data_IF_588752486329
#
_entry.id   IF_588752486329
#
_cell.length_a   1.000
_cell.length_b   1.000
_cell.length_c   1.000
_cell.angle_alpha   90.00
_cell.angle_beta   90.00
_cell.angle_gamma   90.00
#
_symmetry.space_group_name_H-M   'P 1'
#
loop_
_entity.id
_entity.type
_entity.pdbx_description
1 polymer ?
#
# COMPACT_ATOMS: atom_id res chain seq x y z
N UNK A 1 -15.23 -4.01 8.81
CA UNK A 1 -15.41 -2.90 9.34
C UNK A 1 -14.35 -1.75 8.79
N UNK A 2 -15.04 -0.93 8.36
CA UNK A 2 -14.62 0.35 8.02
C UNK A 2 -14.00 1.76 8.58
N UNK A 3 -13.17 2.10 8.94
CA UNK A 3 -12.79 3.59 9.68
C UNK A 3 -12.19 4.10 9.00
N UNK A 4 -12.35 5.78 9.54
CA UNK A 4 -11.44 6.74 8.69
C UNK A 4 -10.09 6.55 9.73
N UNK A 5 -8.33 6.82 9.42
CA UNK A 5 -7.54 7.20 9.98
C UNK A 5 -7.77 7.50 11.53
N UNK A 6 -8.54 9.37 11.22
CA UNK A 6 -8.49 9.54 12.17
C UNK A 6 -8.80 9.36 13.35
N UNK A 7 -9.95 7.70 13.28
CA UNK A 7 -10.49 7.48 14.52
C UNK A 7 -9.73 6.51 15.18
N UNK A 8 -8.43 5.95 14.61
CA UNK A 8 -7.55 5.22 15.05
C UNK A 8 -5.87 5.61 15.43
N UNK A 9 -5.47 4.93 16.32
CA UNK A 9 -3.90 5.23 16.92
C UNK A 9 -3.39 3.97 16.83
N UNK A 10 -1.95 4.42 16.84
CA UNK A 10 -0.99 3.32 16.40
C UNK A 10 0.28 3.38 17.96
N UNK A 11 0.51 2.24 18.21
CA UNK A 11 1.40 1.88 19.52
C UNK A 11 2.98 1.76 19.31
N UNK A 12 3.71 1.62 20.03
CA UNK A 12 5.29 2.02 19.46
C UNK A 12 5.55 0.60 18.96
N UNK A 13 4.66 -0.49 18.55
CA UNK A 13 5.30 -1.73 18.06
C UNK A 13 4.31 -1.35 16.55
N UNK A 14 3.66 -0.65 16.45
CA UNK A 14 2.96 -0.39 15.14
C UNK A 14 2.01 -0.74 14.52
N UNK A 15 0.93 -1.42 15.72
CA UNK A 15 -0.07 -2.31 15.55
C UNK A 15 -1.31 -0.84 15.97
N UNK A 16 -2.10 -1.02 15.09
CA UNK A 16 -3.55 0.11 15.39
C UNK A 16 -4.65 -0.79 15.94
N UNK A 17 -4.87 0.51 16.66
CA UNK A 17 -5.90 0.73 17.40
C UNK A 17 -7.46 1.25 17.27
N UNK A 18 -7.83 0.85 17.65
CA UNK A 18 -9.69 1.35 17.39
C UNK A 18 -10.99 0.95 18.46
N UNK A 19 -10.87 2.45 19.54
CA UNK A 19 -11.97 2.08 20.62
C UNK A 19 -10.75 1.28 21.27
N UNK A 20 -10.00 1.85 21.58
CA UNK A 20 -9.26 0.57 22.77
C UNK A 20 -8.87 -1.13 22.46
N UNK A 21 -9.12 -1.11 20.96
CA UNK A 21 -8.78 -2.66 20.30
C UNK A 21 -7.95 -2.68 19.36
N UNK A 22 -7.52 -4.24 19.11
CA UNK A 22 -6.54 -4.25 17.99
C UNK A 22 -8.03 -3.97 16.78
N UNK A 23 -7.57 -3.26 15.83
CA UNK A 23 -8.16 -2.95 14.64
C UNK A 23 -8.22 -4.17 13.79
N UNK A 24 -9.09 -4.84 13.05
CA UNK A 24 -9.33 -5.77 12.15
C UNK A 24 -10.27 -4.59 11.11
N UNK A 25 -10.18 -4.78 9.64
CA UNK A 25 -10.89 -4.04 8.75
C UNK A 25 -10.28 -2.91 7.89
N UNK A 26 -11.25 -2.21 7.19
CA UNK A 26 -10.37 -1.56 6.37
C UNK A 26 -10.38 0.01 7.37
N UNK A 27 -8.82 0.64 6.41
CA UNK A 27 -9.00 2.36 7.05
C UNK A 27 -8.82 3.06 6.23
N UNK A 28 -9.77 4.35 6.03
CA UNK A 28 -9.20 4.93 4.86
C UNK A 28 -8.70 6.14 5.19
N UNK A 29 -7.90 6.59 4.55
CA UNK A 29 -7.45 8.48 4.64
C UNK A 29 -7.78 9.34 3.68
N UNK A 30 -8.35 10.18 3.85
CA UNK A 30 -9.47 11.60 2.99
C UNK A 30 -8.19 12.67 3.26
N UNK A 31 -8.04 13.86 1.84
CA UNK A 31 -7.22 14.58 1.99
C UNK A 31 -8.03 15.90 2.15
N UNK A 32 -7.82 16.87 2.42
CA UNK A 32 -8.46 18.42 2.93
C UNK A 32 -9.80 18.25 2.07
N UNK A 33 -9.68 18.10 0.88
CA UNK A 33 -11.37 18.35 0.48
C UNK A 33 -12.28 17.10 1.06
N UNK A 34 -11.81 16.05 1.41
CA UNK A 34 -12.85 14.77 1.44
C UNK A 34 -12.44 13.67 0.73
N UNK A 35 -11.74 13.74 0.03
CA UNK A 35 -11.27 13.15 -1.20
C UNK A 35 -10.37 11.58 -0.09
N UNK A 36 -11.11 10.46 -0.98
CA UNK A 36 -10.06 9.14 -0.02
C UNK A 36 -8.93 9.29 -0.65
N UNK A 37 -8.00 9.01 -0.82
CA UNK A 37 -6.46 8.77 -0.99
C UNK A 37 -5.72 7.61 -0.32
N UNK A 38 -6.25 6.68 0.52
CA UNK A 38 -5.55 5.70 0.57
C UNK A 38 -6.89 4.66 1.28
N UNK A 39 -6.50 3.25 1.20
CA UNK A 39 -7.24 2.45 1.55
C UNK A 39 -6.09 1.68 2.03
N UNK A 40 -6.44 0.71 3.58
CA UNK A 40 -5.58 -0.11 3.82
C UNK A 40 -6.35 -1.18 4.92
N UNK A 41 -5.80 -2.57 4.67
CA UNK A 41 -6.33 -3.46 5.30
C UNK A 41 -5.59 -3.81 6.49
N UNK A 42 -6.00 -4.28 7.94
CA UNK A 42 -5.39 -4.77 9.08
C UNK A 42 -6.95 -5.87 9.29
N UNK A 43 -5.32 -6.59 9.93
CA UNK A 43 -6.07 -8.05 10.94
C UNK A 43 -5.10 -7.96 12.40
N UNK A 44 -6.09 -7.69 13.34
CA UNK A 44 -5.34 -7.70 14.65
C UNK A 44 -4.12 -6.81 14.58
N UNK A 45 -5.17 -5.65 14.30
CA UNK A 45 -3.64 -4.11 14.06
C UNK A 45 -2.70 -4.25 13.49
N UNK A 46 -2.08 -5.17 12.55
CA UNK A 46 -1.02 -5.51 11.63
C UNK A 46 -1.50 -5.52 10.35
N UNK A 47 -1.17 -4.65 9.44
CA UNK A 47 -1.29 -4.85 7.92
C UNK A 47 -1.45 -6.16 7.32
N UNK A 48 -2.48 -6.15 6.64
CA UNK A 48 -2.98 -7.27 6.11
C UNK A 48 -3.98 -7.70 5.43
N UNK A 49 -3.85 -7.67 3.91
CA UNK A 49 -4.73 -7.70 2.58
C UNK A 49 -4.27 -6.80 2.16
N UNK A 50 -5.45 -6.10 0.77
CA UNK A 50 -5.05 -4.92 -0.29
C UNK A 50 -4.73 -3.72 0.17
N UNK A 51 -3.81 -3.24 -0.26
CA UNK A 51 -3.55 -1.12 -0.17
C UNK A 51 -3.78 -1.22 -1.09
N UNK A 52 -4.39 0.48 -1.33
CA UNK A 52 -5.05 1.50 -2.40
C UNK A 52 -4.41 2.30 -2.23
N UNK A 53 -3.38 3.33 -2.66
CA UNK A 53 -3.25 4.82 -2.67
C UNK A 53 -3.60 5.45 -3.90
N UNK A 54 -4.39 6.52 -3.95
CA UNK A 54 -4.67 7.30 -5.22
C UNK A 54 -4.18 9.26 -5.14
N UNK A 55 -3.77 9.51 -5.87
CA UNK A 55 -3.94 10.92 -6.51
C UNK A 55 -4.55 11.47 -6.19
N UNK A 56 -4.65 12.86 -5.84
CA UNK A 56 -6.06 14.17 -5.44
C UNK A 56 -7.01 13.59 -6.86
N UNK A 57 -6.98 13.41 -8.19
CA UNK A 57 -7.78 13.31 -9.21
C UNK A 57 -8.16 12.26 -9.25
N UNK A 58 -8.29 10.78 -8.31
CA UNK A 58 -8.78 9.75 -8.49
C UNK A 58 -8.34 8.79 -9.22
N UNK A 59 -7.32 8.74 -9.80
CA UNK A 59 -5.75 8.04 -10.50
C UNK A 59 -5.44 7.45 -9.32
N UNK A 60 -4.91 6.06 -9.66
CA UNK A 60 -4.42 5.09 -8.73
C UNK A 60 -2.86 5.77 -8.49
N UNK A 61 -2.12 5.45 -7.30
CA UNK A 61 -0.74 5.82 -7.18
C UNK A 61 -0.28 4.52 -7.35
N UNK A 62 -0.68 3.67 -6.30
CA UNK A 62 0.10 2.58 -5.88
C UNK A 62 -1.07 1.75 -5.31
N UNK A 63 -1.12 0.20 -5.69
CA UNK A 63 -1.38 -0.54 -4.80
C UNK A 63 -0.51 -2.12 -5.02
N UNK A 64 -0.95 -2.51 -4.09
CA UNK A 64 -0.56 -4.12 -3.27
C UNK A 64 -1.38 -4.85 -2.46
N UNK A 65 -0.15 -5.25 -1.98
CA UNK A 65 -0.77 -6.49 -0.40
C UNK A 65 0.39 -6.37 0.46
N UNK A 66 -0.59 -6.71 1.97
CA UNK A 66 0.26 -7.11 3.24
C UNK A 66 -0.10 -8.11 3.31
N UNK A 67 1.00 -8.82 4.45
CA UNK A 67 0.19 -10.33 5.25
C UNK A 67 1.31 -10.07 6.64
N UNK A 68 0.60 -9.61 7.59
CA UNK A 68 1.18 -9.87 8.86
C UNK A 68 2.32 -8.54 8.74
N UNK A 69 1.85 -7.14 8.03
CA UNK A 69 2.74 -6.28 8.43
C UNK A 69 4.04 -6.23 7.11
N UNK A 70 3.60 -7.67 6.27
CA UNK A 70 5.36 -7.45 5.26
C UNK A 70 4.58 -7.40 3.72
N UNK A 71 4.97 -7.31 3.13
CA UNK A 71 4.59 -6.61 1.43
C UNK A 71 4.88 -7.87 0.56
N UNK A 72 3.86 -8.84 0.38
CA UNK A 72 3.74 -9.73 -0.21
C UNK A 72 3.41 -9.28 -2.29
N UNK A 73 3.94 -10.93 -2.55
CA UNK A 73 2.87 -10.21 -4.25
C UNK A 73 3.49 -9.28 -5.05
N UNK A 74 2.26 -8.94 -6.00
CA UNK A 74 2.78 -7.96 -7.01
C UNK A 74 2.50 -6.43 -6.08
N UNK A 75 3.20 -5.46 -6.56
CA UNK A 75 3.18 -3.88 -5.97
C UNK A 75 3.36 -3.01 -7.14
N UNK A 76 2.14 -2.08 -7.52
CA UNK A 76 2.43 -1.59 -9.03
C UNK A 76 2.54 0.01 -8.32
N UNK A 77 3.04 1.24 -8.55
CA UNK A 77 3.08 2.42 -8.64
C UNK A 77 3.04 3.00 -9.85
N UNK A 78 2.36 3.95 -10.01
CA UNK A 78 1.91 4.89 -11.21
C UNK A 78 2.17 6.60 -10.97
N UNK A 79 2.90 6.68 -12.39
CA UNK A 79 3.09 8.33 -11.97
C UNK A 79 1.76 9.04 -11.82
N UNK A 80 1.80 10.06 -12.17
CA UNK A 80 0.50 11.38 -12.05
C UNK A 80 -0.02 11.19 -13.47
N UNK A 81 0.58 11.14 -15.16
CA UNK A 81 0.18 10.79 -16.27
C UNK A 81 -0.27 9.52 -16.30
N UNK A 82 -0.68 8.76 -15.35
CA UNK A 82 -1.12 7.66 -15.71
C UNK A 82 -0.32 5.94 -15.91
N UNK A 83 0.94 6.61 -16.14
CA UNK A 83 2.14 5.48 -16.82
C UNK A 83 2.91 4.87 -15.93
N UNK A 84 2.98 3.57 -15.80
CA UNK A 84 3.55 2.53 -15.18
C UNK A 84 4.45 3.19 -14.39
N UNK A 85 5.03 3.29 -13.21
CA UNK A 85 6.22 4.06 -12.25
C UNK A 85 7.42 2.80 -12.24
N UNK A 86 6.56 1.72 -11.07
CA UNK A 86 6.98 0.57 -10.54
C UNK A 86 6.28 -0.42 -10.41
N UNK A 87 7.08 -1.93 -10.61
CA UNK A 87 6.49 -2.94 -10.40
C UNK A 87 7.30 -3.74 -9.91
N UNK A 88 6.74 -4.41 -9.00
CA UNK A 88 7.48 -5.06 -7.78
C UNK A 88 7.28 -5.78 -7.55
N UNK A 89 7.93 -7.33 -7.46
CA UNK A 89 7.37 -9.00 -6.93
C UNK A 89 8.19 -9.21 -5.69
N UNK A 90 7.12 -9.47 -4.53
CA UNK A 90 7.85 -9.85 -3.41
C UNK A 90 7.37 -11.74 -3.12
N UNK A 91 8.06 -12.19 -2.46
CA UNK A 91 7.32 -13.66 -2.38
C UNK A 91 6.38 -14.01 -1.12
N UNK A 92 6.84 -14.43 -0.44
CA UNK A 92 5.65 -15.06 0.77
C UNK A 92 5.83 -14.53 1.70
N UNK A 93 6.98 -14.58 1.83
CA UNK A 93 7.78 -14.20 2.94
C UNK A 93 8.48 -12.41 3.29
N UNK A 94 7.87 -11.53 2.25
CA UNK A 94 8.51 -10.39 1.55
C UNK A 94 9.72 -10.25 1.25
N UNK A 95 10.38 -11.17 0.77
CA UNK A 95 11.85 -10.48 -0.10
C UNK A 95 11.74 -10.63 -1.40
N UNK A 96 12.50 -9.78 -2.30
CA UNK A 96 12.28 -9.69 -3.48
C UNK A 96 12.43 -10.51 -4.53
N UNK A 97 11.38 -10.26 -5.56
CA UNK A 97 11.61 -11.56 -6.42
C UNK A 97 12.11 -10.82 -7.98
N UNK A 98 11.39 -9.86 -7.70
CA UNK A 98 11.96 -8.78 -9.03
C UNK A 98 11.45 -7.12 -8.85
N UNK A 99 11.98 -6.02 -9.11
CA UNK A 99 12.14 -5.03 -9.58
C UNK A 99 12.05 -4.32 -10.75
N UNK A 100 11.23 -3.42 -11.05
CA UNK A 100 11.32 -2.97 -12.37
C UNK A 100 10.74 -1.57 -11.80
N UNK A 101 11.33 -0.58 -12.68
CA UNK A 101 10.90 0.74 -12.56
C UNK A 101 11.25 1.30 -14.37
N UNK A 102 10.59 2.32 -14.13
CA UNK A 102 10.35 3.06 -16.01
C UNK A 102 10.08 4.78 -15.09
N UNK A 103 10.33 5.98 -15.99
CA UNK A 103 10.61 6.94 -16.44
C UNK A 103 8.97 7.34 -16.55
N UNK A 104 8.83 8.56 -16.85
CA UNK A 104 7.49 9.27 -17.27
C UNK A 104 7.19 9.19 -18.65
N UNK A 105 8.07 8.86 -19.53
CA UNK A 105 7.74 8.48 -21.06
C UNK A 105 7.65 7.53 -20.81
N UNK A 106 7.90 6.26 -20.39
CA UNK A 106 7.71 4.95 -19.85
C UNK A 106 8.68 4.46 -20.66
N UNK A 107 9.84 4.92 -20.24
CA UNK A 107 11.31 3.74 -20.27
C UNK A 107 11.70 3.25 -19.41
N UNK A 108 12.39 2.39 -19.20
CA UNK A 108 12.41 0.98 -18.61
C UNK A 108 14.11 1.75 -17.42
N UNK A 109 14.01 2.03 -17.11
CA UNK A 109 15.44 2.95 -15.95
C UNK A 109 16.07 1.64 -15.21
N UNK A 110 15.01 0.90 -14.31
CA UNK A 110 15.39 -0.09 -13.48
C UNK A 110 14.97 -1.65 -13.99
N UNK A 111 16.02 -2.63 -14.16
CA UNK A 111 15.06 -4.12 -14.01
C UNK A 111 16.24 -5.04 -13.47
N UNK A 112 15.79 -5.27 -11.87
CA UNK A 112 16.34 -6.92 -11.16
C UNK A 112 15.44 -7.94 -11.06
N UNK A 113 16.32 -8.77 -11.28
CA UNK A 113 15.62 -10.06 -10.92
C UNK A 113 16.36 -10.60 -9.43
N UNK A 114 16.53 -11.03 -8.44
CA UNK A 114 16.71 -11.95 -7.62
C UNK A 114 16.23 -13.14 -6.97
N UNK A 115 18.16 -13.81 -7.03
CA UNK A 115 17.47 -15.61 -6.47
C UNK A 115 17.59 -15.51 -5.28
N UNK A 116 16.52 -16.70 -4.57
CA UNK A 116 16.12 -16.62 -2.89
C UNK A 116 17.47 -17.69 -2.87
#
# INVERSE_FOLDING_TARGET
MRIEEEDSYMDDHMRVYHKDELFTGEMTTRDKEGRVISLTNYAEGIQSGPQIQWYSDGSKKREGQAEGGVAIGEWRKWHPNGQLAEHYVFNEQGGWVRRQRWDKEGNLTVDKSYTS
#
